data_IF_512132222339
#
_entry.id   IF_512132222339
#
_cell.length_a   1.000
_cell.length_b   1.000
_cell.length_c   1.000
_cell.angle_alpha   90.00
_cell.angle_beta   90.00
_cell.angle_gamma   90.00
#
_symmetry.space_group_name_H-M   'P 1'
#
loop_
_entity.id
_entity.type
_entity.pdbx_description
1 polymer ?
#
# COMPACT_ATOMS: atom_id res chain seq x y z
N UNK A 1 3.81 0.06 -3.91
CA UNK A 1 3.56 -0.47 -3.39
C UNK A 1 4.86 -0.25 -1.83
N UNK A 2 4.33 -0.22 -1.13
CA UNK A 2 5.34 0.10 0.28
C UNK A 2 5.79 -1.26 1.01
N UNK A 3 7.33 -1.64 1.28
CA UNK A 3 7.98 -2.43 1.89
C UNK A 3 8.45 -1.75 3.45
N UNK A 4 8.24 -2.23 4.40
CA UNK A 4 8.67 -2.56 5.82
C UNK A 4 9.44 -3.56 6.37
N UNK A 5 10.37 -3.25 7.12
CA UNK A 5 11.23 -4.05 7.98
C UNK A 5 11.17 -3.63 9.38
N UNK A 6 10.20 -4.54 10.19
CA UNK A 6 9.98 -3.95 11.85
C UNK A 6 11.17 -4.77 12.42
N UNK A 7 12.14 -3.94 13.00
CA UNK A 7 12.88 -4.24 14.35
C UNK A 7 14.52 -4.52 13.59
N UNK A 8 14.76 -4.14 12.81
CA UNK A 8 16.14 -3.32 12.12
C UNK A 8 16.27 -2.26 13.10
N UNK A 9 17.18 -2.16 13.97
CA UNK A 9 17.68 -0.82 14.82
C UNK A 9 18.39 -0.22 13.60
N UNK A 10 17.71 0.47 12.75
CA UNK A 10 17.68 1.76 12.29
C UNK A 10 17.42 2.93 12.79
N UNK A 11 18.74 3.97 12.70
CA UNK A 11 19.01 4.85 13.41
C UNK A 11 17.63 5.98 13.82
N UNK A 12 16.93 6.50 15.10
CA UNK A 12 16.58 7.01 15.33
C UNK A 12 16.67 8.57 14.57
N UNK A 13 16.11 9.24 13.71
CA UNK A 13 15.08 10.29 13.70
C UNK A 13 14.02 10.60 12.64
N UNK A 14 12.99 10.73 13.33
CA UNK A 14 11.90 11.51 11.90
C UNK A 14 12.01 13.10 12.75
N UNK A 15 12.69 13.49 11.20
CA UNK A 15 12.41 15.11 10.69
C UNK A 15 11.14 15.22 10.72
N UNK A 16 10.16 15.90 11.06
CA UNK A 16 9.07 16.32 10.65
C UNK A 16 9.09 17.80 10.48
N UNK A 17 8.95 18.09 9.14
CA UNK A 17 8.60 19.36 8.51
C UNK A 17 7.44 19.16 7.99
N UNK A 18 6.91 20.11 9.36
CA UNK A 18 5.14 20.68 9.26
C UNK A 18 5.61 21.91 8.52
N UNK A 19 5.15 21.52 6.68
CA UNK A 19 4.65 22.89 6.18
C UNK A 19 3.55 23.20 5.81
N UNK A 20 3.14 24.72 6.40
CA UNK A 20 2.29 25.11 6.37
C UNK A 20 2.00 25.81 4.78
N UNK A 21 0.05 25.23 4.65
CA UNK A 21 0.26 25.92 3.17
C UNK A 21 0.26 27.40 3.73
N UNK A 22 0.76 28.31 2.72
CA UNK A 22 0.23 29.58 1.94
C UNK A 22 -0.58 29.82 1.08
N UNK A 23 -1.98 30.12 1.63
CA UNK A 23 -2.56 31.15 0.49
C UNK A 23 -2.19 31.95 -0.30
N UNK A 24 -2.22 30.77 -1.59
CA UNK A 24 -1.76 32.38 -3.09
C UNK A 24 -3.06 32.70 -3.25
N UNK A 25 -3.12 33.95 -2.98
CA UNK A 25 -4.54 35.14 -3.62
C UNK A 25 -4.59 34.68 -5.60
N UNK A 26 -5.25 34.05 -5.33
CA UNK A 26 -6.14 34.03 -7.07
C UNK A 26 -5.83 35.41 -7.45
N UNK A 27 -5.21 35.74 -8.60
CA UNK A 27 -5.25 36.81 -10.03
C UNK A 27 -6.22 36.47 -10.54
N UNK A 28 -7.33 37.00 -10.26
CA UNK A 28 -8.65 37.25 -11.75
C UNK A 28 -8.24 37.30 -12.53
N UNK A 29 -7.99 36.10 -13.90
CA UNK A 29 -8.00 36.33 -15.03
C UNK A 29 -9.68 36.07 -15.65
N UNK A 30 -9.73 37.16 -15.95
CA UNK A 30 -11.18 36.99 -16.98
C UNK A 30 -10.76 36.04 -17.75
N UNK A 31 -11.87 34.94 -18.06
CA UNK A 31 -11.62 33.82 -19.30
C UNK A 31 -12.81 34.46 -20.07
N UNK A 32 -12.02 34.51 -21.61
CA UNK A 32 -12.68 34.41 -22.61
C UNK A 32 -13.99 33.41 -22.92
N UNK A 33 -14.89 34.41 -23.03
CA UNK A 33 -15.78 33.04 -23.20
C UNK A 33 -16.36 32.28 -24.32
N UNK A 34 -15.14 31.83 -25.07
CA UNK A 34 -15.12 31.30 -26.11
C UNK A 34 -14.29 29.59 -25.21
N UNK A 35 -13.12 29.89 -24.26
CA UNK A 35 -12.62 29.08 -23.78
C UNK A 35 -13.48 28.48 -22.21
N UNK A 36 -14.02 29.20 -22.03
CA UNK A 36 -15.84 28.49 -21.24
C UNK A 36 -16.31 27.70 -21.92
N UNK A 37 -16.91 28.16 -23.06
CA UNK A 37 -17.94 27.57 -24.01
C UNK A 37 -17.13 25.69 -24.24
N UNK A 38 -15.91 25.16 -24.36
CA UNK A 38 -15.27 24.34 -24.60
C UNK A 38 -15.45 23.63 -22.86
N UNK A 39 -15.12 24.25 -21.69
CA UNK A 39 -14.62 23.58 -20.84
C UNK A 39 -16.04 23.34 -20.12
N UNK A 40 -17.13 23.93 -20.40
CA UNK A 40 -18.56 23.46 -20.45
C UNK A 40 -18.74 22.18 -21.15
N UNK A 41 -18.32 21.93 -22.41
CA UNK A 41 -19.04 20.98 -22.96
C UNK A 41 -17.84 19.66 -22.91
N UNK A 42 -17.17 19.85 -22.39
CA UNK A 42 -15.79 18.88 -21.74
C UNK A 42 -16.53 18.28 -20.60
N UNK A 43 -16.97 19.71 -19.72
CA UNK A 43 -17.95 18.53 -18.13
C UNK A 43 -18.88 18.00 -18.64
N UNK A 44 -19.73 18.50 -19.55
CA UNK A 44 -20.90 17.51 -20.02
C UNK A 44 -20.36 16.40 -20.50
N UNK A 45 -19.54 16.29 -21.24
CA UNK A 45 -19.20 15.13 -21.98
C UNK A 45 -18.46 13.92 -20.71
N UNK A 46 -17.81 14.86 -19.80
CA UNK A 46 -17.55 14.04 -18.47
C UNK A 46 -18.67 13.43 -17.51
N UNK A 47 -19.69 14.36 -17.55
CA UNK A 47 -21.14 14.21 -16.62
C UNK A 47 -21.76 13.25 -17.18
N UNK A 48 -21.76 12.93 -18.72
CA UNK A 48 -22.42 12.09 -19.62
C UNK A 48 -21.87 10.67 -19.69
N UNK A 49 -20.94 10.80 -19.47
CA UNK A 49 -19.42 9.84 -19.27
C UNK A 49 -19.52 8.98 -17.78
N UNK A 50 -20.04 9.73 -17.03
CA UNK A 50 -20.46 9.28 -15.44
C UNK A 50 -21.80 8.55 -15.42
N UNK A 51 -22.71 9.45 -15.79
CA UNK A 51 -23.70 8.85 -15.82
C UNK A 51 -23.89 7.42 -16.96
N UNK A 52 -23.25 6.97 -17.97
CA UNK A 52 -23.53 6.03 -18.65
C UNK A 52 -22.28 5.30 -18.49
N UNK A 53 -21.34 5.48 -17.83
CA UNK A 53 -20.87 4.07 -17.46
C UNK A 53 -20.96 3.29 -16.79
N UNK A 54 -20.69 1.90 -16.76
CA UNK A 54 -21.31 0.55 -16.17
C UNK A 54 -20.51 0.88 -15.01
N UNK A 55 -21.19 1.20 -13.66
CA UNK A 55 -20.40 0.72 -12.44
C UNK A 55 -20.47 -0.56 -12.54
N UNK A 56 -19.10 -1.33 -12.39
CA UNK A 56 -18.65 -2.55 -12.55
C UNK A 56 -18.97 -3.18 -11.13
N UNK A 57 -20.41 -3.77 -10.95
CA UNK A 57 -20.29 -4.25 -9.59
C UNK A 57 -19.31 -4.02 -9.03
N UNK A 58 -19.40 -3.84 -7.32
CA UNK A 58 -17.92 -3.96 -6.83
C UNK A 58 -17.60 -5.50 -6.35
N UNK A 59 -16.98 -6.18 -7.50
CA UNK A 59 -16.25 -6.98 -7.59
C UNK A 59 -15.05 -6.98 -5.99
N UNK A 60 -15.28 -8.23 -5.52
CA UNK A 60 -13.64 -7.35 -4.34
C UNK A 60 -12.30 -7.61 -5.12
N UNK A 61 -12.52 -5.83 -5.32
CA UNK A 61 -11.30 -6.25 -5.98
C UNK A 61 -10.01 -6.60 -5.11
N UNK A 62 -9.50 -7.52 -5.75
CA UNK A 62 -8.07 -8.43 -5.24
C UNK A 62 -7.24 -7.66 -4.80
N UNK A 63 -6.71 -6.90 -3.68
CA UNK A 63 -6.03 -6.11 -3.94
C UNK A 63 -4.41 -6.72 -3.56
N UNK A 64 -3.96 -6.20 -4.92
CA UNK A 64 -2.65 -6.71 -5.04
C UNK A 64 -1.54 -6.50 -3.45
N UNK A 65 -1.95 -5.48 -2.50
CA UNK A 65 -0.78 -5.17 -1.73
C UNK A 65 -1.57 -4.53 -0.85
N UNK A 66 -0.70 -4.39 0.51
CA UNK A 66 -1.63 -3.70 1.47
C UNK A 66 -1.80 -2.14 1.08
N UNK A 67 -0.93 -1.08 0.14
CA UNK A 67 -1.44 -0.01 -0.53
C UNK A 67 -2.74 0.12 -1.03
N UNK A 68 -3.46 -0.49 -1.85
CA UNK A 68 -4.74 -0.29 -2.70
C UNK A 68 -5.80 -1.58 -1.26
N UNK A 69 -5.13 -2.03 -0.16
CA UNK A 69 -6.28 -1.97 0.58
C UNK A 69 -6.18 -0.92 1.51
N UNK A 70 -5.00 -0.52 1.66
CA UNK A 70 -5.86 1.14 2.67
C UNK A 70 -6.65 1.90 1.50
N UNK A 71 -6.30 1.82 0.46
CA UNK A 71 -7.12 2.78 -1.04
C UNK A 71 -8.61 2.46 -0.82
N UNK A 72 -8.83 0.87 -0.61
CA UNK A 72 -9.94 0.08 -0.59
C UNK A 72 -10.80 0.38 0.80
N UNK A 73 -10.29 1.30 1.68
CA UNK A 73 -10.61 1.29 2.95
C UNK A 73 -10.37 0.71 4.63
N UNK A 74 -9.20 -0.46 4.16
CA UNK A 74 -9.07 -1.00 4.82
C UNK A 74 -7.89 -0.38 5.69
N UNK A 75 -8.11 0.45 7.09
CA UNK A 75 -7.09 0.75 7.95
C UNK A 75 -6.41 0.71 8.87
N UNK A 76 -6.93 -0.57 9.33
CA UNK A 76 -6.62 -1.15 10.87
C UNK A 76 -4.98 -2.31 10.46
N UNK A 77 -4.18 -1.75 11.10
CA UNK A 77 -3.35 -2.72 11.19
C UNK A 77 -3.02 -4.29 11.40
N UNK A 78 -3.06 -4.85 10.40
CA UNK A 78 -3.69 -6.52 10.85
C UNK A 78 -2.81 -7.15 9.32
N UNK A 79 -3.38 -8.82 9.41
CA UNK A 79 -2.81 -9.63 8.69
C UNK A 79 -4.26 -9.55 7.90
N UNK A 80 -3.99 -9.28 6.45
CA UNK A 80 -4.67 -9.20 5.20
C UNK A 80 -4.07 -10.47 4.24
N UNK A 81 -5.27 -11.25 3.59
CA UNK A 81 -4.49 -11.54 2.26
C UNK A 81 -4.79 -10.73 0.82
N UNK A 82 -3.65 -10.72 0.09
CA UNK A 82 -3.31 -10.43 -1.20
C UNK A 82 -3.35 -10.95 -1.79
N UNK A 83 -3.22 -10.51 -3.65
CA UNK A 83 -3.06 -11.14 -4.73
C UNK A 83 -2.22 -10.36 -5.40
N UNK A 84 -1.28 -10.68 -5.60
CA UNK A 84 0.23 -10.53 -6.03
C UNK A 84 0.34 -10.89 -7.72
N UNK A 85 0.17 -9.61 -8.75
CA UNK A 85 0.22 -10.51 -10.02
C UNK A 85 1.41 -11.08 -10.54
N UNK A 86 1.62 -12.21 -10.17
CA UNK A 86 2.72 -12.79 -10.03
C UNK A 86 2.81 -14.05 -10.96
N UNK A 87 3.36 -14.00 -12.00
CA UNK A 87 3.07 -15.33 -13.03
C UNK A 87 3.50 -16.46 -12.26
N UNK A 88 4.63 -16.72 -10.81
CA UNK A 88 4.75 -17.52 -10.25
C UNK A 88 3.86 -18.02 -9.13
N UNK A 89 2.88 -17.07 -8.93
CA UNK A 89 2.01 -17.58 -7.66
C UNK A 89 1.03 -17.82 -8.75
N UNK A 90 0.88 -17.67 -9.97
CA UNK A 90 -0.43 -18.16 -10.54
C UNK A 90 -1.85 -17.68 -10.32
N UNK A 91 -1.72 -16.16 -9.38
CA UNK A 91 -3.12 -15.93 -9.01
C UNK A 91 -3.32 -16.33 -7.58
N UNK A 92 -2.71 -16.87 -6.90
CA UNK A 92 -2.77 -17.90 -5.89
C UNK A 92 -2.48 -16.93 -4.40
N UNK A 93 -3.23 -16.59 -3.57
CA UNK A 93 -3.33 -15.27 -2.29
C UNK A 93 -2.13 -15.29 -2.09
N UNK A 94 -1.60 -14.54 -1.19
CA UNK A 94 -0.66 -14.56 -0.10
C UNK A 94 -1.57 -13.68 1.25
N UNK A 95 -1.09 -14.46 2.35
CA UNK A 95 -0.95 -13.83 3.78
C UNK A 95 0.04 -12.92 4.00
N UNK A 96 -0.17 -11.57 4.01
CA UNK A 96 0.97 -10.57 4.50
C UNK A 96 0.20 -10.00 5.88
N UNK A 97 1.35 -9.14 6.92
CA UNK A 97 1.25 -8.41 7.55
C UNK A 97 1.33 -6.61 6.94
N UNK A 98 -0.02 -6.10 7.24
CA UNK A 98 -0.24 -4.83 6.89
C UNK A 98 -0.11 -3.95 7.81
N UNK A 99 0.71 -2.56 7.50
CA UNK A 99 1.24 -1.64 8.72
C UNK A 99 0.38 -0.91 8.36
N UNK A 100 -0.94 -0.29 8.17
CA UNK A 100 -1.93 0.89 8.10
C UNK A 100 -1.58 1.95 9.05
N UNK A 101 -0.99 1.83 10.20
CA UNK A 101 -1.05 3.11 11.09
C UNK A 101 0.81 4.33 10.66
N UNK A 102 1.52 3.48 10.38
CA UNK A 102 2.59 4.50 10.27
C UNK A 102 3.19 5.09 8.72
N UNK A 103 3.51 6.28 8.85
CA UNK A 103 4.04 6.18 7.91
C UNK A 103 2.57 6.65 6.55
N UNK A 104 1.59 6.97 7.09
CA UNK A 104 0.12 6.95 6.19
C UNK A 104 -0.01 5.62 5.44
N UNK A 105 0.80 4.83 6.43
CA UNK A 105 -0.16 3.38 6.37
C UNK A 105 0.57 2.52 4.60
N UNK A 106 -0.19 1.97 4.57
CA UNK A 106 -0.25 0.79 3.27
C UNK A 106 0.83 -0.02 3.07
N UNK A 107 1.61 -0.31 4.02
CA UNK A 107 3.49 -1.05 4.38
C UNK A 107 2.65 -2.24 4.44
N UNK A 108 3.18 -3.05 3.04
CA UNK A 108 3.59 -4.47 3.37
C UNK A 108 4.80 -5.05 4.23
N UNK A 109 4.39 -5.78 5.49
CA UNK A 109 5.52 -6.08 6.29
C UNK A 109 6.46 -7.27 5.45
N UNK A 110 7.62 -7.29 5.01
CA UNK A 110 7.88 -8.67 4.89
C UNK A 110 9.40 -9.31 6.12
N UNK A 111 9.64 -8.39 7.07
CA UNK A 111 10.03 -9.01 8.53
C UNK A 111 9.56 -7.85 9.76
N UNK A 112 9.22 -9.06 10.48
CA UNK A 112 9.28 -7.99 12.06
C UNK A 112 9.54 -9.15 12.85
N UNK A 113 10.25 -8.08 13.50
CA UNK A 113 11.17 -8.30 15.06
C UNK A 113 10.66 -7.84 16.60
N UNK A 114 10.07 -8.42 17.06
CA UNK A 114 9.35 -7.17 18.49
C UNK A 114 9.77 -8.35 19.82
N UNK A 115 9.08 -7.65 20.57
CA UNK A 115 9.14 -8.83 22.05
C UNK A 115 8.50 -9.95 22.14
N UNK A 116 8.29 -10.77 21.26
CA UNK A 116 7.76 -12.07 21.33
C UNK A 116 7.93 -13.31 21.65
N UNK A 117 9.18 -12.77 23.34
CA UNK A 117 9.69 -14.19 23.58
C UNK A 117 10.30 -15.36 23.26
N UNK A 118 11.03 -15.06 21.97
CA UNK A 118 11.79 -15.41 20.86
C UNK A 118 13.20 -15.86 21.26
N UNK A 119 13.90 -16.87 21.09
CA UNK A 119 15.63 -16.44 20.95
C UNK A 119 16.23 -15.49 20.67
N UNK A 120 17.01 -15.21 21.00
CA UNK A 120 18.39 -13.85 20.49
C UNK A 120 18.30 -15.52 18.67
N UNK A 121 18.85 -16.29 18.85
CA UNK A 121 19.25 -17.27 17.58
C UNK A 121 18.04 -17.24 16.99
N UNK A 122 16.83 -16.92 16.72
CA UNK A 122 15.68 -17.32 16.37
C UNK A 122 15.56 -16.72 14.75
N UNK A 123 16.53 -16.13 14.63
CA UNK A 123 17.00 -15.68 13.06
C UNK A 123 17.90 -16.23 12.33
N UNK A 124 18.86 -16.97 13.03
CA UNK A 124 19.67 -17.71 12.39
C UNK A 124 19.18 -19.23 11.71
N UNK A 125 18.70 -19.21 10.52
CA UNK A 125 18.08 -19.53 10.12
C UNK A 125 19.02 -20.24 8.71
N UNK A 126 18.84 -21.32 8.30
CA UNK A 126 19.45 -21.88 6.73
C UNK A 126 18.74 -20.72 5.58
N UNK A 127 19.65 -21.14 4.64
CA UNK A 127 19.28 -20.24 3.35
C UNK A 127 17.81 -21.09 2.75
N UNK A 128 17.52 -21.98 2.76
CA UNK A 128 16.17 -22.73 2.15
C UNK A 128 14.91 -21.72 2.98
N UNK A 129 14.99 -21.61 4.40
CA UNK A 129 13.92 -21.03 5.16
C UNK A 129 14.14 -19.53 4.53
N UNK A 130 15.43 -18.85 4.26
CA UNK A 130 15.30 -17.61 3.90
C UNK A 130 14.64 -16.99 2.57
N UNK A 131 14.63 -18.16 1.65
CA UNK A 131 13.75 -18.46 0.25
C UNK A 131 12.48 -18.62 0.83
N UNK A 132 12.07 -19.24 1.29
CA UNK A 132 10.65 -19.90 1.30
C UNK A 132 9.94 -18.93 2.89
N UNK A 133 10.52 -18.30 3.58
CA UNK A 133 10.09 -17.82 4.77
C UNK A 133 10.01 -18.95 5.59
N UNK A 134 10.27 -17.95 6.83
CA UNK A 134 9.51 -18.68 8.43
C UNK A 134 9.31 -18.19 9.66
N UNK A 135 8.62 -18.03 10.17
CA UNK A 135 7.95 -17.98 11.43
C UNK A 135 6.83 -17.62 11.73
N UNK A 136 6.30 -16.76 12.16
CA UNK A 136 4.69 -16.36 12.65
C UNK A 136 4.15 -15.27 12.12
N UNK A 137 3.11 -14.52 11.15
CA UNK A 137 3.19 -13.39 10.94
C UNK A 137 2.34 -11.93 11.46
N UNK A 138 1.55 -12.87 12.72
CA UNK A 138 1.33 -11.75 13.72
C UNK A 138 2.58 -11.89 14.77
N UNK A 139 3.47 -12.57 14.55
CA UNK A 139 4.70 -12.38 15.80
C UNK A 139 5.88 -11.72 14.82
N UNK A 140 7.01 -12.79 14.84
CA UNK A 140 8.17 -12.54 14.35
C UNK A 140 8.41 -13.38 13.44
N UNK A 141 8.49 -12.88 11.99
CA UNK A 141 8.78 -13.77 11.21
C UNK A 141 9.84 -13.00 9.75
N UNK A 142 10.16 -13.83 8.74
CA UNK A 142 10.74 -13.35 7.07
C UNK A 142 9.83 -13.61 6.39
N UNK A 143 9.42 -13.25 5.45
CA UNK A 143 7.87 -13.25 5.14
C UNK A 143 8.54 -13.83 3.53
N UNK A 144 9.72 -14.00 3.41
CA UNK A 144 10.69 -15.53 1.98
C UNK A 144 11.09 -14.57 1.55
N UNK A 145 12.16 -14.74 0.81
CA UNK A 145 12.79 -13.89 -0.98
C UNK A 145 11.71 -13.96 -2.24
N UNK A 146 10.97 -15.40 -2.18
CA UNK A 146 10.18 -15.85 -3.61
C UNK A 146 9.12 -14.73 -3.20
N UNK A 147 8.48 -14.81 -2.35
CA UNK A 147 7.12 -13.90 -2.14
C UNK A 147 7.82 -12.41 -2.29
N UNK A 148 8.55 -12.00 -1.28
CA UNK A 148 9.17 -10.22 -1.39
C UNK A 148 9.61 -9.94 -2.81
N UNK A 149 10.21 -10.87 -3.33
CA UNK A 149 10.31 -10.67 -4.80
C UNK A 149 9.12 -10.35 -6.09
N UNK A 150 8.27 -11.01 -5.89
CA UNK A 150 6.51 -11.11 -6.42
C UNK A 150 6.15 -9.96 -5.77
N UNK A 151 5.80 -8.92 -4.81
CA UNK A 151 5.73 -8.03 -4.22
C UNK A 151 5.90 -6.55 -5.11
N UNK A 152 7.04 -7.04 -6.07
CA UNK A 152 7.76 -5.67 -6.75
C UNK A 152 6.92 -5.77 -7.91
#
# INVERSE_FOLDING_TARGET
MKIRLIGIILFTHPFFISAKGQNDKSSDCEMNTKSTSYLDIAAQMIQNAKENYRTCPNTKVKALDCEELLKSGYNISKVYTVWPKSRVLNGRPVDVYCDMDTEGGGWTVIQRRGNFSRPKDYFFQDWHAYKTGFGNIEKDFWLGIFISLYLY
#
